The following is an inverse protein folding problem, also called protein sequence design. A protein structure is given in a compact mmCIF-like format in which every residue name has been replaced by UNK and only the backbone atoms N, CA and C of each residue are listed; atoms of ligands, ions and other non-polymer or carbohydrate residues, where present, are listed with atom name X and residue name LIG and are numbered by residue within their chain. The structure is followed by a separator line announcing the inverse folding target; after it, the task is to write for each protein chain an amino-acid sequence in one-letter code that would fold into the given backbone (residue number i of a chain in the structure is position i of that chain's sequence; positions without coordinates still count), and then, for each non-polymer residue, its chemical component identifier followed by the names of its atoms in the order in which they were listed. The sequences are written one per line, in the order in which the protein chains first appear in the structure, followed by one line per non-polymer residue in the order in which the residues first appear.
data_IF_243536206616
#
_entry.id   IF_243536206616
#
_cell.length_a   1.000
_cell.length_b   1.000
_cell.length_c   1.000
_cell.angle_alpha   90.00
_cell.angle_beta   90.00
_cell.angle_gamma   90.00
#
_symmetry.space_group_name_H-M   'P 1'
#
loop_
_entity.id
_entity.type
_entity.pdbx_description
1 polymer ?
#
# COMPACT_ATOMS: atom_id res chain seq x y z
N UNK A 1 -49.03 -1.46 -32.62
CA UNK A 1 -48.38 -2.37 -32.12
C UNK A 1 -46.78 -1.62 -31.58
N UNK A 2 -46.59 -1.19 -30.29
CA UNK A 2 -45.40 -0.76 -30.03
C UNK A 2 -44.57 -1.86 -30.04
N UNK A 3 -43.00 -1.09 -30.16
CA UNK A 3 -42.15 -2.16 -29.94
C UNK A 3 -41.01 -1.28 -28.70
N UNK A 4 -41.56 -1.30 -27.77
CA UNK A 4 -40.59 -1.43 -26.26
C UNK A 4 -39.27 -2.44 -26.84
N UNK A 5 -38.28 -1.47 -26.74
CA UNK A 5 -37.11 -1.68 -26.98
C UNK A 5 -36.26 -1.51 -25.18
N UNK A 6 -36.58 -2.40 -24.83
CA UNK A 6 -36.20 -2.64 -23.04
C UNK A 6 -34.61 -2.55 -23.20
N UNK A 7 -34.00 -1.51 -22.78
CA UNK A 7 -32.69 -1.27 -21.93
C UNK A 7 -32.19 -2.80 -21.15
N UNK A 8 -30.81 -2.77 -21.72
CA UNK A 8 -29.38 -4.05 -21.05
C UNK A 8 -28.68 -2.89 -20.40
N UNK A 9 -28.57 -2.45 -19.37
CA UNK A 9 -27.30 -1.88 -19.02
C UNK A 9 -26.56 -2.67 -18.33
N UNK A 10 -25.96 -3.15 -18.50
CA UNK A 10 -25.41 -4.39 -17.86
C UNK A 10 -24.08 -3.07 -17.34
N UNK A 11 -23.94 -2.48 -16.66
CA UNK A 11 -22.84 -1.57 -15.73
C UNK A 11 -22.37 -3.41 -14.99
N UNK A 12 -21.87 -3.97 -15.47
CA UNK A 12 -20.98 -4.57 -14.71
C UNK A 12 -19.97 -4.18 -14.13
N UNK A 13 -20.11 -3.86 -12.61
CA UNK A 13 -18.76 -3.64 -11.59
C UNK A 13 -17.82 -4.07 -12.08
N UNK A 14 -16.83 -3.54 -12.63
CA UNK A 14 -15.59 -4.19 -13.34
C UNK A 14 -14.49 -3.73 -11.95
N UNK A 15 -13.99 -4.86 -11.50
CA UNK A 15 -13.21 -5.56 -10.15
C UNK A 15 -12.58 -4.54 -10.44
N UNK A 16 -12.26 -3.36 -9.48
CA UNK A 16 -10.84 -2.29 -8.86
C UNK A 16 -9.52 -3.35 -8.72
N UNK A 17 -9.26 -3.39 -10.24
CA UNK A 17 -8.11 -3.77 -10.08
C UNK A 17 -7.33 -2.72 -10.08
N UNK A 18 -6.33 -2.60 -9.29
CA UNK A 18 -5.26 -1.63 -8.47
C UNK A 18 -4.66 -1.20 -10.06
N UNK A 19 -4.72 -0.20 -10.98
CA UNK A 19 -3.95 -0.05 -12.28
C UNK A 19 -2.69 -0.30 -12.22
N UNK A 20 -1.76 -0.77 -13.04
CA UNK A 20 -0.03 -0.98 -12.49
C UNK A 20 0.28 0.44 -12.80
N UNK A 21 1.46 1.28 -11.54
CA UNK A 21 1.40 1.98 -11.83
C UNK A 21 2.93 2.47 -13.06
N UNK A 22 2.81 3.63 -13.71
CA UNK A 22 3.47 3.66 -14.86
C UNK A 22 5.18 4.34 -14.32
N UNK A 23 4.62 5.37 -13.47
CA UNK A 23 6.11 6.06 -13.01
C UNK A 23 6.40 5.90 -11.57
N UNK A 24 7.44 6.15 -10.84
CA UNK A 24 7.10 6.22 -9.82
C UNK A 24 7.34 7.49 -8.84
N UNK A 25 6.79 8.84 -9.47
CA UNK A 25 6.15 9.90 -9.49
C UNK A 25 4.78 9.43 -8.92
N UNK A 26 3.92 8.40 -9.45
CA UNK A 26 2.72 8.14 -9.55
C UNK A 26 2.54 7.32 -8.08
N UNK A 27 3.72 6.36 -8.01
CA UNK A 27 3.36 5.66 -6.68
C UNK A 27 3.32 6.58 -5.41
N UNK A 28 4.45 7.72 -5.50
CA UNK A 28 4.74 8.75 -4.55
C UNK A 28 3.50 9.30 -4.50
N UNK A 29 2.93 9.92 -5.62
CA UNK A 29 1.56 10.74 -5.48
C UNK A 29 0.63 9.83 -5.12
N UNK A 30 0.51 8.24 -5.07
CA UNK A 30 -0.57 7.78 -4.83
C UNK A 30 -0.61 7.68 -3.36
N UNK A 31 0.48 7.05 -2.77
CA UNK A 31 0.66 6.33 -1.47
C UNK A 31 0.57 7.72 -0.48
N UNK A 32 1.03 8.94 -1.06
CA UNK A 32 0.99 9.98 0.05
C UNK A 32 -0.08 10.48 0.11
N UNK A 33 -1.62 10.19 -0.71
CA UNK A 33 -2.27 10.57 -0.73
C UNK A 33 -3.23 9.76 0.33
N UNK A 34 -3.15 8.59 0.67
CA UNK A 34 -3.59 7.94 2.27
C UNK A 34 -3.01 8.79 3.61
N UNK A 35 -4.06 8.78 4.32
CA UNK A 35 -3.99 9.57 5.70
C UNK A 35 -4.53 8.45 6.73
N UNK A 36 -3.41 8.70 7.48
CA UNK A 36 -3.72 7.58 9.05
C UNK A 36 -5.37 7.76 10.17
N UNK A 37 -5.33 9.46 10.27
CA UNK A 37 -6.46 9.66 11.02
C UNK A 37 -7.82 8.95 9.70
N UNK A 38 -7.54 8.88 8.18
CA UNK A 38 -8.92 8.47 7.84
C UNK A 38 -8.94 7.16 7.72
N UNK A 39 -7.78 6.30 7.56
CA UNK A 39 -7.54 5.08 7.97
C UNK A 39 -8.09 4.59 8.98
N UNK A 40 -8.07 5.15 10.23
CA UNK A 40 -8.47 5.08 11.79
C UNK A 40 -9.80 5.05 11.64
N UNK A 41 -10.49 6.05 10.83
CA UNK A 41 -11.61 6.45 10.98
C UNK A 41 -12.41 5.51 10.23
N UNK A 42 -11.96 4.81 9.55
CA UNK A 42 -12.62 3.82 8.91
C UNK A 42 -12.46 2.81 9.37
N UNK A 43 -11.68 2.33 10.22
CA UNK A 43 -11.44 0.81 11.20
C UNK A 43 -12.42 0.90 12.13
N UNK A 44 -12.89 2.01 12.96
CA UNK A 44 -13.27 2.70 14.01
C UNK A 44 -14.70 2.44 13.56
N UNK A 45 -15.18 2.91 12.42
CA UNK A 45 -16.62 2.45 12.14
C UNK A 45 -17.58 1.68 11.63
N UNK A 46 -16.30 0.42 11.29
CA UNK A 46 -16.53 -0.76 11.01
C UNK A 46 -17.02 -1.00 9.66
N UNK A 47 -16.93 0.36 8.85
CA UNK A 47 -17.52 0.26 7.57
C UNK A 47 -17.15 1.16 6.33
N UNK A 48 -17.07 1.26 5.19
CA UNK A 48 -16.49 1.96 4.44
C UNK A 48 -17.30 3.04 4.14
N UNK A 49 -16.49 4.31 4.46
CA UNK A 49 -17.41 6.08 4.38
C UNK A 49 -17.90 5.99 2.87
N UNK A 50 -19.22 5.82 2.88
CA UNK A 50 -20.41 5.61 1.74
C UNK A 50 -19.86 4.82 0.81
N UNK A 51 -20.37 3.03 1.03
CA UNK A 51 -20.18 2.19 -0.01
C UNK A 51 -19.20 2.23 -1.05
N UNK A 52 -17.67 2.16 -0.56
CA UNK A 52 -16.93 2.08 -0.90
C UNK A 52 -15.88 1.20 -0.60
N UNK A 53 -14.82 0.69 -1.12
CA UNK A 53 -13.81 -0.56 -0.69
C UNK A 53 -13.10 0.41 0.88
N UNK A 54 -13.18 -0.19 1.73
CA UNK A 54 -12.32 0.01 2.72
C UNK A 54 -10.57 0.24 2.42
N UNK A 55 -10.69 1.96 2.74
CA UNK A 55 -9.37 2.77 2.58
C UNK A 55 -7.75 1.80 2.84
N UNK A 56 -7.98 0.74 4.01
CA UNK A 56 -6.80 0.08 4.28
C UNK A 56 -6.72 -1.02 3.37
N UNK A 57 -7.65 -2.03 2.91
CA UNK A 57 -7.60 -2.68 1.44
C UNK A 57 -7.13 -2.13 0.48
N UNK A 58 -7.61 -0.66 -0.13
CA UNK A 58 -6.89 -0.07 -1.05
C UNK A 58 -5.63 0.56 -0.92
N UNK A 59 -5.41 0.52 0.04
CA UNK A 59 -3.49 0.94 0.58
C UNK A 59 -2.93 -0.16 0.23
N UNK A 60 -3.50 -1.43 0.77
CA UNK A 60 -2.59 -2.80 0.90
C UNK A 60 -2.50 -3.15 -0.81
N UNK A 61 -3.80 -2.87 -1.49
CA UNK A 61 -3.73 -3.09 -3.02
C UNK A 61 -2.73 -2.31 -3.36
N UNK A 62 -2.24 -0.76 -3.55
CA UNK A 62 -1.38 -0.10 -3.69
C UNK A 62 0.02 -0.28 -3.74
N UNK A 63 0.09 -0.64 -2.27
CA UNK A 63 1.32 -1.11 -1.63
C UNK A 63 1.95 -2.50 -2.14
N UNK A 64 1.13 -3.33 -2.66
CA UNK A 64 1.47 -4.52 -3.66
C UNK A 64 1.45 -4.10 -5.03
N UNK A 65 0.98 -3.21 -5.86
CA UNK A 65 1.21 -3.18 -7.08
C UNK A 65 2.60 -1.61 -6.73
N UNK A 66 2.72 -1.18 -6.22
CA UNK A 66 4.14 -0.24 -6.10
C UNK A 66 5.44 -1.43 -5.85
N UNK A 67 5.15 -2.14 -4.96
CA UNK A 67 6.16 -3.42 -4.90
C UNK A 67 6.22 -4.03 -6.34
N UNK A 68 5.32 -4.43 -6.99
CA UNK A 68 5.64 -5.43 -8.57
C UNK A 68 6.40 -3.74 -9.48
N UNK A 69 5.70 -2.77 -9.27
CA UNK A 69 6.40 -1.26 -10.04
C UNK A 69 8.30 -1.57 -9.62
N UNK A 70 8.44 -1.28 -8.32
CA UNK A 70 9.49 -1.34 -8.17
C UNK A 70 10.78 -2.84 -8.28
N UNK A 71 10.28 -3.69 -8.55
CA UNK A 71 10.34 -5.45 -8.84
C UNK A 71 11.11 -5.09 -9.94
N UNK A 72 12.82 -5.00 -9.80
CA UNK A 72 13.71 -4.65 -10.54
C UNK A 72 14.07 -3.40 -11.38
N UNK A 73 13.32 -2.57 -10.53
CA UNK A 73 13.88 -0.49 -10.71
C UNK A 73 14.32 -0.21 -9.33
N UNK A 74 14.79 0.89 -10.30
CA UNK A 74 15.37 1.50 -8.82
C UNK A 74 14.47 2.56 -7.98
N UNK A 75 14.59 2.54 -6.68
CA UNK A 75 13.50 3.28 -5.55
C UNK A 75 13.89 4.87 -5.54
N UNK A 76 12.85 5.45 -5.95
CA UNK A 76 13.78 6.68 -5.17
C UNK A 76 13.45 7.36 -3.71
N UNK A 77 13.96 7.97 -3.27
CA UNK A 77 14.18 8.72 -1.50
C UNK A 77 12.78 8.88 -1.25
N UNK A 78 12.28 9.24 -1.82
CA UNK A 78 10.51 9.85 -1.79
C UNK A 78 9.65 8.70 -1.85
N UNK A 79 10.07 7.82 -2.89
CA UNK A 79 9.14 6.21 -2.93
C UNK A 79 9.46 5.37 -2.12
N UNK A 80 10.86 5.21 -1.54
CA UNK A 80 10.87 4.33 -0.59
C UNK A 80 9.98 4.55 0.89
N UNK A 81 10.27 6.26 0.94
CA UNK A 81 9.42 6.94 2.18
C UNK A 81 8.43 6.36 2.10
N UNK A 82 7.53 6.85 1.42
CA UNK A 82 5.83 6.60 1.22
C UNK A 82 5.78 5.08 1.13
N UNK A 83 6.62 4.22 0.79
CA UNK A 83 6.20 2.70 1.13
C UNK A 83 6.25 2.08 2.57
N UNK A 84 7.56 2.59 2.90
CA UNK A 84 7.44 2.47 4.48
C UNK A 84 6.33 3.16 5.67
N UNK A 85 5.71 4.12 5.23
CA UNK A 85 4.54 5.15 5.66
C UNK A 85 3.33 3.97 5.51
N UNK A 86 3.19 3.55 4.40
CA UNK A 86 1.99 2.79 3.40
C UNK A 86 1.92 1.18 4.40
N UNK A 87 3.30 1.03 4.86
CA UNK A 87 3.41 -0.22 5.44
C UNK A 87 2.87 0.13 7.22
N UNK A 88 3.72 1.19 7.78
CA UNK A 88 3.24 1.86 9.09
C UNK A 88 1.71 1.79 9.02
N UNK A 89 1.17 2.30 8.22
CA UNK A 89 -0.59 2.62 8.08
C UNK A 89 -1.34 1.04 8.37
N UNK A 90 -1.07 0.20 7.19
CA UNK A 90 -1.76 -0.93 7.05
C UNK A 90 -1.38 -1.34 8.47
N UNK A 91 -0.20 -1.89 8.96
CA UNK A 91 0.00 -2.99 10.36
C UNK A 91 -0.47 -1.89 11.10
N UNK A 92 -0.30 -1.03 11.49
CA UNK A 92 -1.66 -0.10 12.65
C UNK A 92 -2.90 -0.24 12.69
N UNK A 93 -3.66 -0.04 11.53
CA UNK A 93 -4.99 0.07 11.44
C UNK A 93 -6.00 -1.67 11.36
N UNK A 94 -4.86 -2.40 10.34
CA UNK A 94 -5.71 -3.74 10.00
C UNK A 94 -5.21 -5.49 11.05
N UNK A 95 -5.01 -4.61 12.17
CA UNK A 95 -5.07 -5.47 13.49
C UNK A 95 -3.42 -6.29 13.56
N UNK A 96 -2.40 -5.57 12.64
CA UNK A 96 -1.43 -6.49 12.10
C UNK A 96 -1.27 -7.14 10.92
N UNK A 97 -2.25 -6.83 9.79
CA UNK A 97 -1.86 -8.14 8.80
C UNK A 97 -0.23 -7.68 8.68
N UNK A 98 0.18 -9.22 8.33
CA UNK A 98 2.03 -9.68 8.49
C UNK A 98 2.28 -9.59 6.98
N UNK A 99 1.30 -9.46 6.04
CA UNK A 99 1.41 -9.47 4.53
C UNK A 99 2.08 -8.41 3.83
N UNK A 100 1.87 -7.45 4.51
CA UNK A 100 2.11 -5.71 3.93
C UNK A 100 4.12 -5.68 3.97
N UNK A 101 4.78 -6.33 5.17
CA UNK A 101 6.38 -6.70 5.15
C UNK A 101 6.83 -6.75 4.14
N UNK A 102 5.94 -8.43 3.21
CA UNK A 102 6.33 -8.62 2.11
C UNK A 102 6.55 -7.97 0.81
N UNK A 103 5.68 -7.43 0.63
CA UNK A 103 5.67 -6.31 -0.24
C UNK A 103 6.69 -5.12 -0.37
N UNK A 104 6.71 -5.14 1.21
CA UNK A 104 8.42 -3.83 1.06
C UNK A 104 9.62 -4.93 0.86
N UNK A 105 9.86 -5.89 2.31
CA UNK A 105 10.70 -6.12 1.93
C UNK A 105 11.93 -6.71 1.19
N UNK A 106 11.71 -7.18 -0.15
CA UNK A 106 12.07 -7.65 -1.69
C UNK A 106 12.71 -6.28 -2.13
N UNK A 107 11.88 -5.25 -2.43
CA UNK A 107 12.50 -3.67 -2.74
C UNK A 107 13.56 -3.42 -2.05
N UNK A 108 13.18 -3.40 -0.31
CA UNK A 108 14.34 -2.67 0.48
C UNK A 108 15.59 -3.44 0.29
N UNK A 109 15.52 -4.85 -0.11
CA UNK A 109 17.00 -5.83 -0.17
C UNK A 109 17.70 -4.98 -1.54
N UNK A 110 16.53 -5.17 -2.53
CA UNK A 110 17.46 -4.47 -3.78
C UNK A 110 17.55 -2.84 -3.36
N UNK A 111 17.34 -2.32 -2.72
CA UNK A 111 17.36 -0.74 -2.79
C UNK A 111 17.72 -0.11 -1.25
N UNK A 112 19.05 -1.03 -0.52
CA UNK A 112 18.82 -1.13 0.59
C UNK A 112 19.06 0.42 1.30
N UNK A 113 20.04 0.82 0.26
CA UNK A 113 21.16 2.29 1.08
C UNK A 113 19.63 3.26 0.77
N UNK A 114 18.49 3.55 -0.48
CA UNK A 114 17.47 3.94 -0.42
C UNK A 114 16.97 4.19 0.98
N UNK A 115 16.34 2.81 1.19
CA UNK A 115 15.36 2.89 2.07
C UNK A 115 15.89 3.39 3.44
N UNK A 116 17.32 2.74 3.59
CA UNK A 116 17.83 3.28 4.95
C UNK A 116 18.50 4.93 5.10
N UNK A 117 18.26 5.44 3.47
CA UNK A 117 18.45 7.12 3.43
C UNK A 117 16.72 7.54 3.97
N UNK A 118 15.91 6.79 3.13
CA UNK A 118 14.61 7.33 3.50
C UNK A 118 14.04 7.52 5.28
N UNK A 119 14.91 6.21 5.90
CA UNK A 119 14.13 6.03 6.94
C UNK A 119 14.74 6.91 8.03
N UNK A 120 15.72 7.66 7.43
CA UNK A 120 16.56 8.78 8.38
C UNK A 120 14.94 9.92 8.92
N UNK A 121 13.97 10.24 7.70
CA UNK A 121 12.87 10.89 8.00
C UNK A 121 11.54 10.72 8.52
N UNK A 122 11.76 9.45 8.54
CA UNK A 122 10.52 8.32 9.79
C UNK A 122 10.76 9.12 11.45
N UNK A 123 10.16 9.31 11.76
CA UNK A 123 10.31 9.66 13.53
C UNK A 123 10.63 7.99 13.86
N UNK A 124 11.80 8.48 14.99
CA UNK A 124 12.59 7.34 15.67
C UNK A 124 11.60 6.02 15.80
N UNK A 125 10.38 6.16 16.95
CA UNK A 125 9.16 5.44 17.25
C UNK A 125 9.05 4.28 15.78
N UNK A 126 8.70 5.09 14.38
CA UNK A 126 8.32 4.32 13.26
C UNK A 126 9.49 3.70 12.88
N UNK A 127 10.48 3.92 12.96
CA UNK A 127 12.15 3.67 12.34
C UNK A 127 12.47 2.46 12.70
N UNK A 128 12.27 2.46 14.30
CA UNK A 128 12.27 1.40 14.85
C UNK A 128 11.49 0.23 14.73
N UNK A 129 10.44 0.55 14.80
CA UNK A 129 9.49 -0.65 14.19
C UNK A 129 9.72 -1.21 12.80
N UNK A 130 9.87 -0.76 11.75
CA UNK A 130 10.31 -1.00 10.60
C UNK A 130 11.55 -1.71 10.52
N UNK A 131 12.39 -1.44 11.23
CA UNK A 131 13.81 -2.37 11.63
C UNK A 131 13.17 -3.91 12.17
N UNK A 132 12.37 -3.60 12.96
CA UNK A 132 12.21 -4.96 13.36
C UNK A 132 11.08 -6.27 12.85
N UNK A 133 10.36 -5.00 12.20
CA UNK A 133 9.60 -6.06 11.03
C UNK A 133 10.33 -6.57 9.82
N UNK A 134 11.12 -5.54 9.47
CA UNK A 134 12.62 -6.44 8.31
C UNK A 134 13.42 -7.66 8.75
N UNK A 135 13.68 -7.10 10.17
CA UNK A 135 14.42 -8.10 10.80
C UNK A 135 13.57 -9.22 10.92
N UNK A 136 12.18 -9.49 11.11
CA UNK A 136 11.82 -10.65 11.49
C UNK A 136 11.48 -11.35 10.42
N UNK A 137 11.07 -10.53 8.91
CA UNK A 137 11.27 -11.07 7.72
C UNK A 137 12.48 -11.92 7.41
N UNK A 138 13.81 -11.06 7.14
CA UNK A 138 14.87 -11.77 7.15
C UNK A 138 15.12 -13.20 7.83
N UNK A 139 14.83 -13.47 9.08
CA UNK A 139 14.87 -14.65 9.96
C UNK A 139 14.01 -15.38 9.11
N UNK A 140 12.40 -15.21 9.28
CA UNK A 140 11.59 -15.96 8.15
C UNK A 140 11.89 -16.74 6.83
N UNK A 141 12.76 -16.12 6.01
CA UNK A 141 13.29 -16.85 4.69
C UNK A 141 14.58 -17.24 5.01
N UNK A 142 15.64 -16.84 5.80
CA UNK A 142 16.82 -17.57 5.81
C UNK A 142 16.77 -18.89 7.16
N UNK A 143 15.89 -19.37 7.58
CA UNK A 143 15.80 -20.19 8.76
C UNK A 143 15.58 -21.50 7.58
#
# INVERSE_FOLDING_TARGET
MLRILALASFLAAAPVIAQPFQSGDQVVQKLSSYSFNDLRREAELGRPLRGKTLKADALDHDLQAASEYFKGRQASKPAALQMMRALLMIEMTDGGNPTAIDYVAPIYDKNRDVFRSAMKDLHPTDRKYIRERLGTYCLRRCG
#
